data_IF_082890500046
#
_entry.id   IF_082890500046
#
_cell.length_a   1.000
_cell.length_b   1.000
_cell.length_c   1.000
_cell.angle_alpha   90.00
_cell.angle_beta   90.00
_cell.angle_gamma   90.00
#
_symmetry.space_group_name_H-M   'P 1'
#
loop_
_entity.id
_entity.type
_entity.pdbx_description
1 polymer ?
#
# COMPACT_ATOMS: atom_id res chain seq x y z
N UNK A 1 -33.86 14.44 -21.89
CA UNK A 1 -33.51 14.40 -20.63
C UNK A 1 -33.78 13.05 -20.02
N UNK A 2 -34.25 12.50 -19.98
CA UNK A 2 -34.69 10.89 -19.55
C UNK A 2 -33.30 10.18 -19.51
N UNK A 3 -32.63 9.86 -20.73
CA UNK A 3 -31.46 9.09 -21.38
C UNK A 3 -30.17 9.71 -20.60
N UNK A 4 -30.08 11.05 -20.15
CA UNK A 4 -29.42 11.79 -19.74
C UNK A 4 -29.31 11.05 -17.72
N UNK A 5 -30.38 11.43 -17.54
CA UNK A 5 -30.53 10.93 -16.27
C UNK A 5 -30.10 9.64 -15.69
N UNK A 6 -30.27 8.40 -16.72
CA UNK A 6 -29.94 7.15 -16.55
C UNK A 6 -28.44 7.06 -16.83
N UNK A 7 -28.04 7.54 -17.86
CA UNK A 7 -26.48 7.62 -17.84
C UNK A 7 -25.58 8.00 -16.55
N UNK A 8 -26.50 9.47 -16.16
CA UNK A 8 -25.56 10.03 -15.01
C UNK A 8 -26.00 9.26 -13.64
N UNK A 9 -26.84 8.21 -13.85
CA UNK A 9 -27.17 7.04 -12.93
C UNK A 9 -26.39 6.00 -12.73
N UNK A 10 -25.91 5.79 -13.93
CA UNK A 10 -25.30 4.60 -14.18
C UNK A 10 -23.46 4.86 -13.90
N UNK A 11 -22.91 5.86 -14.45
CA UNK A 11 -21.48 6.57 -14.61
C UNK A 11 -21.44 6.44 -12.81
N UNK A 12 -22.41 7.52 -11.77
CA UNK A 12 -22.74 7.34 -10.56
C UNK A 12 -21.78 6.51 -9.97
N UNK A 13 -22.93 5.48 -10.02
CA UNK A 13 -22.59 3.81 -9.57
C UNK A 13 -20.78 3.44 -9.34
N UNK A 14 -20.98 3.32 -10.97
CA UNK A 14 -19.56 2.89 -11.35
C UNK A 14 -18.36 3.87 -11.05
N UNK A 15 -18.31 4.90 -10.73
CA UNK A 15 -17.49 5.79 -10.04
C UNK A 15 -17.14 5.64 -8.67
N UNK A 16 -18.55 5.43 -8.04
CA UNK A 16 -18.22 5.19 -6.42
C UNK A 16 -17.52 3.72 -6.10
N UNK A 17 -18.18 2.51 -6.99
CA UNK A 17 -17.14 1.55 -6.39
C UNK A 17 -15.52 1.62 -7.41
N UNK A 18 -15.33 2.65 -8.37
CA UNK A 18 -13.72 2.69 -8.67
C UNK A 18 -13.62 3.28 -7.18
N UNK A 19 -13.26 4.31 -6.72
CA UNK A 19 -13.59 5.12 -6.00
C UNK A 19 -13.04 4.29 -4.68
N UNK A 20 -13.91 3.71 -4.43
CA UNK A 20 -13.85 2.59 -3.20
C UNK A 20 -12.65 1.53 -3.05
N UNK A 21 -12.71 1.01 -4.39
CA UNK A 21 -11.20 -0.02 -4.25
C UNK A 21 -10.60 0.63 -4.56
N UNK A 22 -10.07 1.66 -5.07
CA UNK A 22 -8.85 2.47 -5.06
C UNK A 22 -8.37 2.85 -3.68
N UNK A 23 -9.46 3.28 -2.60
CA UNK A 23 -8.99 3.77 -1.29
C UNK A 23 -8.74 2.47 -0.71
N UNK A 24 -9.39 1.52 -0.53
CA UNK A 24 -9.11 0.13 0.21
C UNK A 24 -7.88 -0.23 -0.37
N UNK A 25 -7.29 -0.20 -1.39
CA UNK A 25 -6.00 -1.18 -1.71
C UNK A 25 -4.84 -0.15 -1.35
N UNK A 26 -4.91 1.64 -1.34
CA UNK A 26 -4.42 2.55 -0.68
C UNK A 26 -3.89 2.53 1.05
N UNK A 27 -5.15 2.21 1.65
CA UNK A 27 -5.08 2.03 3.04
C UNK A 27 -4.34 0.92 3.22
N UNK A 28 -4.99 -0.45 2.66
CA UNK A 28 -4.20 -1.56 2.90
C UNK A 28 -2.74 -1.72 2.88
N UNK A 29 -2.50 -0.51 1.83
CA UNK A 29 -1.17 -0.23 1.69
C UNK A 29 -0.78 0.83 2.86
N UNK A 30 -1.03 1.67 3.40
CA UNK A 30 -0.81 2.26 4.39
C UNK A 30 -0.75 1.09 6.20
N UNK A 31 -1.31 0.38 5.91
CA UNK A 31 -1.46 -0.63 6.87
C UNK A 31 -0.23 -1.82 7.17
N UNK A 32 0.27 -1.43 6.18
CA UNK A 32 1.83 -2.66 5.89
C UNK A 32 0.88 -4.30 5.18
N UNK A 33 -0.09 -4.24 4.99
CA UNK A 33 -0.46 -5.76 3.92
C UNK A 33 0.06 -5.63 2.59
N UNK A 34 0.85 -6.61 2.71
CA UNK A 34 1.90 -7.33 1.57
C UNK A 34 1.11 -7.30 0.08
N UNK A 35 1.46 -6.38 -1.12
CA UNK A 35 0.85 -6.27 -2.06
C UNK A 35 0.63 -7.35 -3.00
N UNK A 36 0.81 -8.31 -2.63
CA UNK A 36 0.29 -9.78 -3.21
C UNK A 36 -1.34 -10.03 -2.57
N UNK A 37 -1.59 -9.96 -1.08
CA UNK A 37 -2.49 -10.16 -0.57
C UNK A 37 -3.79 -8.91 -1.30
N UNK A 38 -3.19 -7.90 -1.13
CA UNK A 38 -3.67 -6.29 -1.84
C UNK A 38 -4.40 -7.35 -3.27
N UNK A 39 -3.46 -7.54 -4.31
CA UNK A 39 -3.28 -7.79 -5.23
C UNK A 39 -4.34 -9.04 -5.65
N UNK A 40 -4.17 -10.07 -4.81
CA UNK A 40 -5.11 -11.38 -5.06
C UNK A 40 -6.88 -10.39 -4.31
N UNK A 41 -6.58 -9.69 -3.40
CA UNK A 41 -8.00 -9.41 -3.03
C UNK A 41 -8.99 -8.35 -3.90
N UNK A 42 -8.17 -7.74 -4.90
CA UNK A 42 -8.26 -6.78 -5.87
C UNK A 42 -8.67 -7.90 -7.47
N UNK A 43 -8.26 -9.03 -7.01
CA UNK A 43 -8.92 -9.95 -8.23
C UNK A 43 -7.96 -9.74 -9.56
N UNK A 44 -6.48 -9.28 -9.40
CA UNK A 44 -5.59 -8.59 -10.62
C UNK A 44 -5.05 -10.17 -10.49
N UNK A 45 -4.82 -10.47 -11.98
CA UNK A 45 -4.05 -11.87 -12.59
C UNK A 45 -3.16 -11.66 -12.55
N UNK A 46 -1.86 -10.45 -11.90
CA UNK A 46 -0.81 -10.21 -11.94
C UNK A 46 -0.49 -8.98 -11.45
N UNK A 47 1.05 -9.34 -10.66
CA UNK A 47 1.34 -8.05 -9.22
C UNK A 47 1.54 -7.06 -9.98
N UNK A 48 2.10 -7.14 -11.43
CA UNK A 48 2.99 -5.66 -12.41
C UNK A 48 1.98 -4.43 -12.05
N UNK A 49 0.27 -4.14 -11.89
CA UNK A 49 -0.08 -3.48 -12.04
C UNK A 49 -0.02 -2.89 -10.63
N UNK A 50 0.51 -3.45 -9.40
CA UNK A 50 0.21 -2.90 -7.72
C UNK A 50 1.61 -2.55 -7.96
N UNK A 51 2.85 -3.17 -8.63
CA UNK A 51 4.09 -2.12 -8.39
C UNK A 51 4.55 -0.83 -8.57
N UNK A 52 3.52 -0.49 -9.62
CA UNK A 52 3.34 1.20 -10.21
C UNK A 52 2.81 1.74 -9.36
N UNK A 53 2.46 1.36 -8.71
CA UNK A 53 1.84 2.38 -7.32
C UNK A 53 2.64 2.50 -5.83
N UNK A 54 3.71 1.66 -6.09
CA UNK A 54 4.59 1.20 -4.77
C UNK A 54 5.44 2.44 -4.94
N UNK A 55 5.32 3.58 -4.86
CA UNK A 55 6.46 5.04 -4.47
C UNK A 55 7.58 4.16 -3.35
N UNK A 56 8.02 3.84 -3.09
CA UNK A 56 9.07 2.90 -2.22
C UNK A 56 8.66 3.18 -0.84
N UNK A 57 7.70 2.58 -0.02
CA UNK A 57 7.29 3.11 1.33
C UNK A 57 8.21 2.54 2.06
N UNK A 58 9.72 2.48 1.47
CA UNK A 58 10.31 1.65 2.20
C UNK A 58 11.54 2.52 2.57
N UNK A 59 11.97 3.30 1.95
CA UNK A 59 13.01 4.17 2.67
C UNK A 59 12.96 4.55 4.05
N UNK A 60 12.49 5.37 4.25
CA UNK A 60 11.58 5.84 6.05
C UNK A 60 11.57 4.65 6.55
N UNK A 61 11.12 3.61 6.78
CA UNK A 61 10.63 2.78 7.46
C UNK A 61 11.73 1.19 7.72
N UNK A 62 12.53 1.22 6.80
CA UNK A 62 13.82 0.38 6.23
C UNK A 62 15.02 1.49 6.91
N UNK A 63 15.02 2.82 6.75
CA UNK A 63 16.15 3.52 7.55
C UNK A 63 15.88 3.64 9.13
N UNK A 64 14.69 3.38 9.74
CA UNK A 64 14.06 3.54 11.02
C UNK A 64 14.77 2.48 11.49
N UNK A 65 14.38 0.74 10.68
CA UNK A 65 14.75 -0.22 11.19
C UNK A 65 16.14 -0.74 11.09
N UNK A 66 16.64 0.01 10.30
CA UNK A 66 18.17 0.10 10.34
C UNK A 66 19.32 0.32 11.10
N UNK A 67 18.53 1.79 11.39
CA UNK A 67 19.02 2.49 12.51
C UNK A 67 18.68 1.44 14.14
N UNK A 68 17.25 0.84 14.47
CA UNK A 68 17.50 0.11 15.46
C UNK A 68 18.15 -0.90 15.79
N UNK A 69 18.61 -1.39 14.73
CA UNK A 69 19.62 -2.86 14.38
C UNK A 69 21.16 -2.03 15.06
N UNK A 70 21.26 -0.91 13.83
CA UNK A 70 22.88 -0.60 14.18
C UNK A 70 23.02 -0.17 15.83
N UNK A 71 21.88 0.34 16.03
CA UNK A 71 22.09 0.69 17.99
C UNK A 71 22.14 -0.06 18.66
N UNK A 72 21.54 -1.21 18.53
CA UNK A 72 21.86 -2.82 19.20
C UNK A 72 23.12 -3.23 19.15
N UNK A 73 23.63 -3.07 17.63
CA UNK A 73 24.74 -3.76 17.73
C UNK A 73 25.91 -2.82 17.75
N UNK A 74 25.69 -1.49 18.21
CA UNK A 74 26.66 -0.49 18.78
C UNK A 74 26.79 -0.64 20.61
N UNK A 75 25.53 -0.67 21.14
CA UNK A 75 25.71 -1.44 22.58
C UNK A 75 26.14 -2.37 23.13
N UNK A 76 26.19 -3.83 21.92
CA UNK A 76 26.49 -4.76 22.27
C UNK A 76 27.82 -4.92 22.04
N UNK A 77 28.51 -4.10 21.18
CA UNK A 77 30.12 -4.03 20.95
C UNK A 77 30.75 -3.07 21.69
N UNK A 78 30.53 -2.44 22.25
CA UNK A 78 30.56 -1.58 23.47
C UNK A 78 30.89 -1.83 24.78
N UNK A 79 29.56 -2.26 24.52
CA UNK A 79 29.38 -3.62 26.07
C UNK A 79 30.55 -4.60 26.45
N UNK A 80 31.05 -4.84 25.41
CA UNK A 80 31.75 -6.42 25.49
C UNK A 80 33.63 -5.78 25.67
N UNK A 81 33.90 -5.09 25.44
CA UNK A 81 34.84 -3.86 25.03
C UNK A 81 35.34 -3.37 26.86
N UNK A 82 34.68 -3.55 27.73
CA UNK A 82 34.74 -3.34 29.19
C UNK A 82 35.12 -4.05 30.32
#
# INVERSE_FOLDING_TARGET
MIYCAIIAFFLCFVFIFYISRHTWATTAYYCEIHPGIISEAMGHSSITVTETYLKPFRSKKIDEANRQVFDFVKRSVVGVSA
#
